data_IF_831395405573
#
_entry.id   IF_831395405573
#
_cell.length_a   1.000
_cell.length_b   1.000
_cell.length_c   1.000
_cell.angle_alpha   90.00
_cell.angle_beta   90.00
_cell.angle_gamma   90.00
#
_symmetry.space_group_name_H-M   'P 1'
#
loop_
_entity.id
_entity.type
_entity.pdbx_description
1 polymer ?
#
# COMPACT_ATOMS: atom_id res chain seq x y z
N UNK A 1 22.55 -0.81 14.19
CA UNK A 1 21.96 0.22 12.94
C UNK A 1 22.22 -0.32 11.41
N UNK A 2 20.94 -0.59 11.08
CA UNK A 2 20.99 -1.48 9.78
C UNK A 2 22.04 -1.04 8.52
N UNK A 3 23.31 -1.28 8.46
CA UNK A 3 23.58 -1.08 6.82
C UNK A 3 22.57 -0.98 5.29
N UNK A 4 21.97 0.20 5.68
CA UNK A 4 21.66 0.00 3.85
C UNK A 4 22.77 0.44 2.78
N UNK A 5 23.38 -0.70 2.48
CA UNK A 5 24.71 0.09 1.25
C UNK A 5 24.52 1.11 0.64
N UNK A 6 25.38 1.85 0.26
CA UNK A 6 25.59 3.66 0.24
C UNK A 6 25.24 3.65 -1.83
N UNK A 7 24.92 2.57 -1.71
CA UNK A 7 25.14 1.96 -3.55
C UNK A 7 23.96 2.55 -4.09
N UNK A 8 22.53 2.72 -3.52
CA UNK A 8 21.19 2.04 -3.83
C UNK A 8 21.00 3.84 -3.91
N UNK A 9 20.28 4.30 -4.98
CA UNK A 9 19.90 5.88 -5.46
C UNK A 9 18.05 5.40 -5.42
N UNK A 10 17.22 5.98 -4.21
CA UNK A 10 16.28 6.31 -4.14
C UNK A 10 15.03 7.40 -4.23
N UNK A 11 14.62 7.12 -5.53
CA UNK A 11 13.13 8.54 -5.75
C UNK A 11 12.00 8.23 -5.13
N UNK A 12 11.72 9.26 -4.78
CA UNK A 12 9.88 9.00 -4.88
C UNK A 12 9.37 10.33 -5.49
N UNK A 13 7.96 10.04 -5.87
CA UNK A 13 7.04 11.08 -6.45
C UNK A 13 5.69 11.10 -5.51
N UNK A 14 5.48 11.88 -4.36
CA UNK A 14 4.50 11.85 -3.40
C UNK A 14 3.46 13.45 -3.82
N UNK A 15 2.46 13.31 -3.15
CA UNK A 15 1.12 13.59 -2.83
C UNK A 15 0.58 13.78 -2.04
N UNK A 16 0.94 14.65 -0.51
CA UNK A 16 2.29 15.41 -0.53
C UNK A 16 2.86 14.30 0.20
N UNK A 17 4.55 14.64 0.30
CA UNK A 17 5.44 13.81 1.45
C UNK A 17 4.99 14.04 2.70
N UNK A 18 4.63 12.68 3.31
CA UNK A 18 3.76 12.96 4.94
C UNK A 18 5.31 13.12 5.45
N UNK A 19 6.36 12.35 5.43
CA UNK A 19 7.16 12.80 6.40
C UNK A 19 8.90 12.09 5.49
N UNK A 20 9.77 12.75 6.07
CA UNK A 20 11.11 13.27 5.32
C UNK A 20 12.02 11.88 5.73
N UNK A 21 12.18 10.87 4.94
CA UNK A 21 13.09 10.16 5.52
C UNK A 21 14.43 10.64 4.86
N UNK A 22 15.54 10.61 5.84
CA UNK A 22 17.20 10.72 5.36
C UNK A 22 17.57 9.41 4.29
N UNK A 23 18.28 10.00 3.28
CA UNK A 23 18.82 9.84 2.27
C UNK A 23 17.70 9.19 0.58
N UNK A 24 16.55 9.53 0.88
CA UNK A 24 15.58 9.63 0.31
C UNK A 24 15.50 10.72 -1.17
N UNK A 25 15.42 10.89 -2.11
CA UNK A 25 15.14 12.02 -2.72
C UNK A 25 13.66 11.75 -2.81
N UNK A 26 13.12 12.66 -1.99
CA UNK A 26 11.48 12.77 -2.23
C UNK A 26 11.06 14.01 -2.85
N UNK A 27 10.16 14.31 -3.94
CA UNK A 27 9.61 15.05 -4.98
C UNK A 27 8.37 15.15 -4.39
N UNK A 28 7.64 15.93 -4.19
CA UNK A 28 6.24 16.35 -4.03
C UNK A 28 5.71 17.14 -5.54
N UNK A 29 4.76 16.47 -6.07
CA UNK A 29 3.37 17.28 -6.88
C UNK A 29 3.26 18.21 -6.36
N UNK A 30 3.03 19.72 -7.24
CA UNK A 30 3.16 21.14 -7.57
C UNK A 30 2.09 21.38 -8.66
N UNK A 31 1.12 21.07 -8.47
CA UNK A 31 -0.51 21.70 -9.41
C UNK A 31 0.35 23.50 -9.48
N UNK A 32 0.51 24.17 -9.07
CA UNK A 32 0.76 25.32 -9.08
C UNK A 32 1.26 25.55 -10.33
N UNK A 33 2.29 24.94 -10.22
CA UNK A 33 3.88 24.55 -11.51
C UNK A 33 3.46 23.90 -12.37
N UNK A 34 2.52 22.77 -12.54
CA UNK A 34 1.99 22.05 -13.43
C UNK A 34 3.38 21.05 -13.09
N UNK A 35 3.65 20.46 -12.48
CA UNK A 35 4.27 19.54 -12.02
C UNK A 35 3.43 18.29 -11.11
N UNK A 36 2.91 17.36 -12.01
CA UNK A 36 2.70 15.92 -11.69
C UNK A 36 3.72 15.14 -11.51
N UNK A 37 2.73 13.34 -11.15
CA UNK A 37 3.18 12.53 -10.99
C UNK A 37 4.19 12.45 -12.53
N UNK A 38 3.34 12.21 -14.13
CA UNK A 38 4.47 11.59 -14.82
C UNK A 38 5.50 12.62 -14.95
N UNK A 39 5.10 14.12 -15.11
CA UNK A 39 5.90 14.76 -15.28
C UNK A 39 7.48 14.84 -14.36
N UNK A 40 6.90 14.46 -13.08
CA UNK A 40 8.33 14.15 -12.04
C UNK A 40 8.69 12.66 -12.02
N UNK A 41 8.12 11.67 -12.87
CA UNK A 41 8.75 10.29 -12.80
C UNK A 41 9.60 10.50 -13.94
N UNK A 42 9.01 10.91 -15.21
CA UNK A 42 9.65 11.39 -16.53
C UNK A 42 11.03 12.07 -15.89
N UNK A 43 11.23 12.89 -15.30
CA UNK A 43 12.65 13.44 -14.68
C UNK A 43 13.38 13.07 -13.65
N UNK A 44 13.06 12.19 -12.51
CA UNK A 44 13.62 10.62 -11.88
C UNK A 44 14.70 10.00 -12.66
N UNK A 45 13.72 9.26 -14.02
CA UNK A 45 14.66 8.61 -14.46
C UNK A 45 15.99 9.14 -15.25
N UNK A 46 15.66 10.26 -15.63
CA UNK A 46 17.21 11.21 -16.13
C UNK A 46 17.95 11.51 -14.73
N UNK A 47 17.94 10.72 -13.58
CA UNK A 47 18.10 11.22 -12.71
C UNK A 47 19.40 9.27 -12.06
N UNK A 48 19.42 8.84 -12.71
CA UNK A 48 20.16 7.58 -13.01
C UNK A 48 19.98 6.68 -11.24
N UNK A 49 18.06 6.65 -11.22
CA UNK A 49 17.55 6.06 -10.26
C UNK A 49 17.84 3.80 -10.09
N UNK A 50 18.40 3.42 -9.00
CA UNK A 50 18.05 2.17 -8.47
C UNK A 50 16.43 1.84 -8.37
N UNK A 51 15.73 2.90 -7.63
CA UNK A 51 14.41 2.42 -6.60
C UNK A 51 13.51 3.64 -7.19
N UNK A 52 12.27 3.48 -7.84
CA UNK A 52 11.47 4.57 -8.12
C UNK A 52 9.66 4.22 -7.24
N UNK A 53 9.67 5.26 -5.76
CA UNK A 53 8.44 5.38 -5.62
C UNK A 53 7.37 5.94 -6.12
N UNK A 54 6.16 5.50 -6.77
CA UNK A 54 5.17 6.43 -6.88
C UNK A 54 4.56 6.67 -6.65
N UNK A 55 4.11 7.48 -5.42
CA UNK A 55 2.71 7.41 -4.01
C UNK A 55 1.60 6.46 -4.79
N UNK A 56 1.39 6.99 -5.99
CA UNK A 56 -0.26 6.58 -6.71
C UNK A 56 0.00 6.66 -8.17
N UNK A 57 -0.91 5.95 -9.05
CA UNK A 57 -0.92 6.14 -10.25
C UNK A 57 -2.91 6.49 -10.75
N UNK A 58 -2.56 7.23 -10.91
CA UNK A 58 -4.06 7.73 -11.17
C UNK A 58 -4.61 7.79 -12.64
N UNK A 59 -3.93 7.58 -13.21
CA UNK A 59 -3.93 8.51 -14.86
C UNK A 59 -2.96 7.13 -15.70
N UNK A 60 -3.08 7.17 -16.90
CA UNK A 60 -2.51 6.16 -18.22
C UNK A 60 -1.38 7.29 -18.27
N UNK A 61 -1.07 8.77 -18.12
CA UNK A 61 0.55 8.98 -18.33
C UNK A 61 1.13 7.86 -17.29
N UNK A 62 1.28 8.40 -16.00
CA UNK A 62 2.36 8.12 -15.23
C UNK A 62 2.06 6.66 -15.25
N UNK A 63 1.12 6.15 -15.45
CA UNK A 63 1.41 4.84 -15.20
C UNK A 63 2.36 4.08 -16.58
N UNK A 64 2.16 4.72 -18.08
CA UNK A 64 2.69 4.30 -18.94
C UNK A 64 4.38 4.34 -18.60
N UNK A 65 4.60 5.31 -18.13
CA UNK A 65 6.07 5.62 -17.59
C UNK A 65 6.63 5.10 -16.98
N UNK A 66 5.83 4.42 -15.31
CA UNK A 66 6.39 3.57 -14.37
C UNK A 66 6.07 2.15 -14.96
N UNK A 67 5.54 1.73 -15.63
CA UNK A 67 5.65 0.28 -16.34
C UNK A 67 6.67 0.15 -17.54
N UNK A 68 7.05 1.51 -18.00
CA UNK A 68 8.01 1.77 -19.01
C UNK A 68 9.66 1.19 -17.73
N UNK A 69 9.31 1.99 -17.25
CA UNK A 69 10.62 2.09 -16.05
C UNK A 69 10.92 0.43 -15.08
N UNK A 70 9.89 0.02 -14.87
CA UNK A 70 9.80 -1.59 -14.59
C UNK A 70 10.65 -2.39 -16.00
N UNK A 71 10.41 -2.30 -16.88
CA UNK A 71 10.67 -2.83 -18.01
C UNK A 71 12.29 -2.56 -18.60
N UNK A 72 12.46 -1.23 -18.09
CA UNK A 72 13.81 -1.07 -18.02
C UNK A 72 14.71 -1.11 -16.75
N UNK A 73 14.68 -2.23 -15.98
CA UNK A 73 15.20 -2.34 -14.58
C UNK A 73 15.01 -2.05 -13.40
N UNK A 74 14.53 -0.83 -13.60
CA UNK A 74 14.02 -0.01 -12.49
C UNK A 74 13.28 -0.73 -11.66
N UNK A 75 13.75 -0.67 -10.25
CA UNK A 75 12.65 -1.03 -9.15
C UNK A 75 11.46 0.02 -8.75
N UNK A 76 10.24 -0.33 -9.68
CA UNK A 76 8.90 0.70 -9.33
C UNK A 76 7.90 0.14 -8.41
N UNK A 77 7.95 1.33 -7.23
CA UNK A 77 6.83 0.57 -6.14
C UNK A 77 5.53 2.04 -6.68
N UNK A 78 4.54 1.14 -6.49
CA UNK A 78 3.20 2.13 -6.55
C UNK A 78 2.39 1.48 -5.88
N UNK A 79 1.53 2.50 -5.89
CA UNK A 79 0.11 2.13 -5.13
C UNK A 79 -1.17 2.35 -6.28
N UNK A 80 -1.91 1.50 -6.17
CA UNK A 80 -3.60 1.53 -6.82
C UNK A 80 -4.62 1.52 -5.87
N UNK A 81 -6.16 1.95 -6.04
CA UNK A 81 -7.33 1.93 -5.52
C UNK A 81 -7.53 1.01 -5.68
N UNK A 82 -7.89 0.18 -4.69
CA UNK A 82 -8.09 -1.43 -5.81
C UNK A 82 -9.41 -2.32 -4.45
N UNK A 83 -9.84 -3.05 -4.18
CA UNK A 83 -10.88 -3.68 -3.37
C UNK A 83 -9.76 -5.09 -2.72
N UNK A 84 -8.91 -5.46 -3.62
CA UNK A 84 -8.28 -7.05 -3.64
C UNK A 84 -7.04 -6.58 -4.60
N UNK A 85 -6.34 -7.85 -4.36
CA UNK A 85 -4.96 -7.42 -5.29
C UNK A 85 -5.19 -8.34 -6.84
N UNK A 86 -5.90 -8.99 -7.52
CA UNK A 86 -6.52 -9.67 -8.97
C UNK A 86 -6.87 -8.48 -9.35
N UNK A 87 -7.69 -7.83 -9.01
CA UNK A 87 -8.73 -6.45 -9.00
C UNK A 87 -7.53 -5.03 -9.96
N UNK A 88 -6.49 -4.94 -9.15
CA UNK A 88 -5.49 -4.26 -9.47
C UNK A 88 -4.61 -4.24 -11.08
N UNK A 89 -4.47 -5.78 -11.37
CA UNK A 89 -4.42 -6.05 -12.77
C UNK A 89 -5.65 -5.59 -13.69
N UNK A 90 -6.87 -5.58 -13.65
CA UNK A 90 -7.88 -5.20 -14.33
C UNK A 90 -7.58 -3.93 -14.53
N UNK A 91 -7.53 -2.67 -13.67
CA UNK A 91 -7.43 -1.27 -13.23
C UNK A 91 -5.89 -1.14 -14.37
N UNK A 92 -5.40 -1.96 -13.78
CA UNK A 92 -4.02 -1.74 -14.94
C UNK A 92 -5.01 -1.69 -16.33
N UNK A 93 -5.01 -2.57 -16.65
CA UNK A 93 -5.75 -3.30 -17.95
C UNK A 93 -6.71 -1.71 -18.72
N UNK A 94 -7.41 -1.70 -17.68
CA UNK A 94 -8.66 -0.64 -17.73
C UNK A 94 -8.25 1.03 -17.73
N UNK A 95 -6.85 1.28 -17.24
CA UNK A 95 -6.09 2.49 -17.75
C UNK A 95 -5.67 2.41 -18.96
N UNK A 96 -5.44 1.49 -19.80
CA UNK A 96 -5.00 1.41 -21.38
C UNK A 96 -3.41 0.56 -21.21
N UNK A 97 -3.08 0.32 -20.03
CA UNK A 97 -1.70 -0.61 -19.77
C UNK A 97 -1.99 -2.11 -21.17
N UNK A 98 -1.10 -2.30 -22.05
CA UNK A 98 -0.89 -3.29 -22.61
C UNK A 98 -0.67 -4.48 -21.71
N UNK A 99 -1.33 -5.41 -22.11
CA UNK A 99 -1.05 -6.67 -21.30
C UNK A 99 0.08 -7.70 -21.53
N UNK A 100 0.70 -7.08 -22.39
CA UNK A 100 1.94 -8.24 -22.47
C UNK A 100 3.18 -7.41 -21.45
N UNK A 101 2.77 -6.33 -21.68
CA UNK A 101 3.46 -4.95 -20.31
C UNK A 101 3.50 -5.33 -19.21
N UNK A 102 2.27 -5.38 -18.19
CA UNK A 102 1.77 -5.55 -17.31
C UNK A 102 2.65 -7.33 -16.93
N UNK A 103 2.33 -7.91 -17.90
CA UNK A 103 2.52 -9.56 -17.70
C UNK A 103 4.09 -9.41 -17.53
N UNK A 104 5.43 -8.64 -18.35
CA UNK A 104 6.82 -8.73 -18.16
C UNK A 104 6.92 -8.20 -17.19
N UNK A 105 6.34 -6.72 -16.55
CA UNK A 105 7.01 -5.89 -15.48
C UNK A 105 6.38 -6.14 -14.07
N UNK A 106 5.28 -6.43 -13.89
CA UNK A 106 4.82 -6.48 -12.73
C UNK A 106 4.77 -7.59 -11.63
N UNK A 107 5.65 -7.60 -11.00
CA UNK A 107 6.49 -8.98 -10.14
C UNK A 107 5.83 -9.17 -9.25
N UNK A 108 4.42 -8.94 -7.95
CA UNK A 108 3.63 -8.73 -7.42
C UNK A 108 2.73 -7.64 -7.04
N UNK A 109 1.56 -8.26 -6.26
CA UNK A 109 0.24 -7.25 -5.68
C UNK A 109 0.32 -7.52 -4.17
N UNK A 110 0.15 -6.54 -3.53
CA UNK A 110 0.23 -6.37 -2.42
C UNK A 110 -1.14 -5.89 -1.76
N UNK A 111 -2.19 -6.34 -1.22
CA UNK A 111 -3.15 -5.94 -1.16
C UNK A 111 -3.97 -5.82 0.63
N UNK A 112 -3.32 -4.61 1.41
CA UNK A 112 -3.41 -4.19 2.53
C UNK A 112 -5.18 -3.78 3.25
N UNK A 113 -5.27 -4.33 4.25
CA UNK A 113 -6.65 -4.00 5.39
C UNK A 113 -5.68 -3.32 6.48
N UNK A 114 -6.32 -2.49 7.32
CA UNK A 114 -6.09 -1.70 8.59
C UNK A 114 -7.45 -2.47 9.01
N UNK A 115 -7.10 -3.30 10.15
CA UNK A 115 -8.42 -3.51 11.10
C UNK A 115 -7.85 -3.11 12.60
N UNK A 116 -9.25 -3.10 13.67
CA UNK A 116 -8.90 -2.28 14.55
C UNK A 116 -8.14 -3.65 15.55
N UNK A 117 -7.77 -2.71 16.80
CA UNK A 117 -7.02 -3.64 17.32
C UNK A 117 -7.83 -3.92 18.92
N UNK A 118 -8.03 -4.91 19.21
CA UNK A 118 -8.97 -5.02 20.70
C UNK A 118 -8.26 -4.15 21.75
N UNK A 119 -8.76 -3.25 22.58
CA UNK A 119 -8.28 -2.59 23.37
C UNK A 119 -7.46 -3.74 24.81
N UNK A 120 -6.16 -3.97 24.95
CA UNK A 120 -5.90 -4.28 26.22
C UNK A 120 -6.03 -4.51 27.37
N UNK A 121 -6.25 -3.26 27.58
CA UNK A 121 -7.33 -2.49 29.17
C UNK A 121 -8.78 -3.38 29.72
N UNK A 122 -9.30 -3.34 28.50
CA UNK A 122 -10.63 -4.01 28.45
C UNK A 122 -11.22 -5.48 27.75
N UNK A 123 -9.65 -5.82 27.00
CA UNK A 123 -9.81 -7.02 26.85
C UNK A 123 -10.70 -8.52 27.17
N UNK A 124 -11.45 -8.96 27.02
CA UNK A 124 -11.66 -10.41 27.41
C UNK A 124 -12.46 -11.13 26.60
N UNK A 125 -12.09 -12.64 27.22
CA UNK A 125 -12.90 -13.72 26.88
C UNK A 125 -14.07 -13.46 26.13
N UNK A 126 -14.07 -13.82 24.53
CA UNK A 126 -15.34 -13.71 24.11
C UNK A 126 -15.65 -15.36 23.39
N UNK A 127 -16.92 -15.66 23.66
CA UNK A 127 -17.41 -16.80 23.11
C UNK A 127 -17.95 -16.61 21.13
N UNK A 128 -18.10 -16.73 20.59
CA UNK A 128 -18.82 -16.67 19.02
C UNK A 128 -19.99 -17.22 19.27
N UNK A 129 -20.80 -16.10 19.11
CA UNK A 129 -22.56 -16.50 18.95
C UNK A 129 -23.14 -17.69 17.56
N UNK A 130 -23.86 -18.25 18.14
CA UNK A 130 -24.13 -18.96 17.00
C UNK A 130 -24.26 -18.82 15.29
N UNK A 131 -24.42 -17.24 15.04
CA UNK A 131 -24.51 -16.18 13.89
C UNK A 131 -22.39 -16.65 13.47
N UNK A 132 -21.96 -15.82 14.21
CA UNK A 132 -20.36 -16.00 14.01
C UNK A 132 -19.81 -16.93 14.37
N UNK A 133 -19.98 -17.66 14.70
CA UNK A 133 -19.78 -19.50 14.34
C UNK A 133 -19.96 -19.79 13.29
N UNK A 134 -21.27 -19.86 12.56
CA UNK A 134 -21.61 -20.35 11.61
C UNK A 134 -20.62 -19.12 9.83
N UNK A 135 -20.82 -17.96 10.42
CA UNK A 135 -20.10 -16.98 9.54
C UNK A 135 -18.33 -17.37 9.26
N UNK A 136 -17.86 -17.65 10.28
CA UNK A 136 -16.16 -18.13 10.58
C UNK A 136 -15.94 -19.70 10.05
N UNK A 137 -16.89 -20.60 10.26
CA UNK A 137 -16.72 -21.73 9.66
C UNK A 137 -17.13 -21.50 7.78
N UNK A 138 -18.29 -20.94 7.55
CA UNK A 138 -17.75 -20.89 6.06
C UNK A 138 -16.93 -19.89 5.57
N UNK A 139 -16.17 -19.10 6.40
CA UNK A 139 -14.72 -18.78 5.95
C UNK A 139 -13.69 -19.69 6.21
N UNK A 140 -13.60 -20.88 6.47
CA UNK A 140 -12.79 -22.17 6.91
C UNK A 140 -11.81 -21.49 8.15
N UNK A 141 -12.60 -20.53 9.01
CA UNK A 141 -11.38 -20.21 10.39
C UNK A 141 -11.69 -21.16 11.11
N UNK A 142 -10.47 -21.95 11.52
CA UNK A 142 -10.43 -22.57 12.39
C UNK A 142 -11.16 -22.12 13.79
N UNK A 143 -11.76 -22.95 14.54
CA UNK A 143 -12.10 -22.42 16.15
C UNK A 143 -11.08 -22.29 16.74
N UNK A 144 -10.76 -21.27 16.91
CA UNK A 144 -9.73 -20.53 18.05
C UNK A 144 -10.41 -21.04 19.55
N UNK A 145 -9.76 -21.23 20.57
CA UNK A 145 -9.99 -20.61 22.03
C UNK A 145 -9.87 -19.76 22.36
N UNK A 146 -8.87 -19.15 21.86
CA UNK A 146 -8.48 -17.82 22.07
C UNK A 146 -9.51 -15.91 21.41
N UNK A 147 -10.40 -16.36 21.45
CA UNK A 147 -11.65 -15.00 20.76
C UNK A 147 -11.63 -14.27 22.00
N UNK A 148 -11.54 -12.73 21.48
CA UNK A 148 -11.70 -11.89 22.75
C UNK A 148 -11.77 -10.41 22.31
N UNK A 149 -12.45 -10.15 23.00
CA UNK A 149 -13.53 -8.82 22.84
C UNK A 149 -13.29 -7.63 23.64
N UNK A 150 -13.46 -6.01 22.90
CA UNK A 150 -13.19 -5.27 24.19
C UNK A 150 -14.16 -4.88 24.70
N UNK A 151 -14.84 -4.65 25.98
CA UNK A 151 -16.10 -4.49 26.31
C UNK A 151 -16.58 -2.94 26.83
N UNK A 152 -15.40 -2.14 25.97
CA UNK A 152 -15.56 -0.75 26.53
C UNK A 152 -14.73 0.04 27.41
N UNK A 153 -13.94 0.87 27.44
CA UNK A 153 -13.69 1.48 28.62
C UNK A 153 -13.06 3.00 28.77
N UNK A 154 -12.35 3.69 29.97
CA UNK A 154 -12.22 5.03 29.63
C UNK A 154 -10.86 4.98 29.03
N UNK A 155 -9.97 4.04 28.50
CA UNK A 155 -8.63 3.96 27.75
C UNK A 155 -8.90 4.14 26.55
N UNK A 156 -9.85 3.27 25.98
CA UNK A 156 -10.40 3.44 24.69
C UNK A 156 -11.87 3.86 24.19
N UNK A 157 -11.97 5.62 24.64
CA UNK A 157 -13.35 5.80 24.69
C UNK A 157 -14.49 5.33 24.62
N UNK A 158 -14.65 4.34 25.14
CA UNK A 158 -15.67 3.10 25.74
C UNK A 158 -16.02 2.40 24.04
N UNK A 159 -15.09 2.33 23.01
CA UNK A 159 -15.65 1.77 21.69
C UNK A 159 -14.85 0.49 21.93
N UNK A 160 -14.08 -0.35 22.97
CA UNK A 160 -13.65 -1.85 22.58
C UNK A 160 -12.52 -1.54 22.17
N UNK A 161 -11.80 -0.74 21.01
CA UNK A 161 -10.64 -1.08 20.44
C UNK A 161 -9.73 0.21 20.89
N UNK A 162 -8.34 0.25 20.49
CA UNK A 162 -7.27 0.93 20.68
C UNK A 162 -6.05 0.77 19.44
N UNK A 163 -6.08 1.71 18.91
CA UNK A 163 -4.71 1.78 17.61
C UNK A 163 -5.53 0.56 16.06
N UNK A 164 -4.79 0.23 15.19
CA UNK A 164 -4.80 -0.85 14.62
C UNK A 164 -3.50 -1.33 14.08
N UNK A 165 -3.62 -2.58 13.39
CA UNK A 165 -2.98 -3.43 13.07
C UNK A 165 -3.02 -4.21 11.25
N UNK A 166 -2.35 -3.90 10.35
CA UNK A 166 -2.49 -4.40 8.95
C UNK A 166 -1.08 -5.15 8.34
#
# INVERSE_FOLDING_TARGET
MPSTNLAVKIITVEDPVEYRLPRISQVQVNPRINLDFARILRTALRQDPDIIMVGEIRDEETMEVALRAALMGHLVLSTLHTNDAPTSLDRLLNMGAPGYLVAATLNGVISQRLIRRTCEDCMEPHRPDDHETAWLEAQHVATSSDWRQGRGCPFCNNSGFHGRIG
#
